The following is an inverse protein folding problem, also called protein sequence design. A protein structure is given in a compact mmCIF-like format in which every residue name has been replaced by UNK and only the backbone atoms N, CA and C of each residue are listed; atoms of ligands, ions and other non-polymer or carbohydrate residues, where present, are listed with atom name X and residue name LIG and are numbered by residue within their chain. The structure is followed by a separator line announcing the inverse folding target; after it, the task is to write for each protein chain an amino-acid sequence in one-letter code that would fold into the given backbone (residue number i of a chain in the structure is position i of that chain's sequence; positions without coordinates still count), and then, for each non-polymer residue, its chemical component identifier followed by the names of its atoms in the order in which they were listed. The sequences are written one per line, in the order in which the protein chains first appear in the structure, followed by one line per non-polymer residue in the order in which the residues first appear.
data_IF_526079569610
#
_entry.id   IF_526079569610
#
_cell.length_a   1.000
_cell.length_b   1.000
_cell.length_c   1.000
_cell.angle_alpha   90.00
_cell.angle_beta   90.00
_cell.angle_gamma   90.00
#
_symmetry.space_group_name_H-M   'P 1'
#
loop_
_entity.id
_entity.type
_entity.pdbx_description
1 polymer ?
#
# COMPACT_ATOMS: atom_id res chain seq x y z
N UNK A 1 -12.93 -2.46 -0.51
CA UNK A 1 -11.42 -3.35 -0.57
C UNK A 1 -11.31 -2.28 -2.25
N UNK A 2 -10.18 -1.40 -1.39
CA UNK A 2 -9.34 -0.46 -2.72
C UNK A 2 -8.44 -0.85 -2.80
N UNK A 3 -7.76 -1.36 -4.32
CA UNK A 3 -6.48 -1.42 -4.87
C UNK A 3 -5.53 -0.58 -4.78
N UNK A 4 -4.12 -1.01 -4.30
CA UNK A 4 -3.27 0.34 -4.19
C UNK A 4 -1.94 0.06 -5.24
N UNK A 5 -1.80 -0.85 -5.10
CA UNK A 5 -0.64 -1.39 -6.36
C UNK A 5 0.06 -2.71 -6.26
N UNK A 6 0.66 -3.11 -7.34
CA UNK A 6 0.68 -4.19 -7.46
C UNK A 6 2.34 -4.35 -7.75
N UNK A 7 2.50 -5.26 -6.72
CA UNK A 7 4.32 -5.46 -6.07
C UNK A 7 4.87 -6.94 -7.00
N UNK A 8 6.15 -7.00 -7.38
CA UNK A 8 6.39 -8.43 -7.70
C UNK A 8 6.37 -9.16 -6.03
N UNK A 9 6.08 -10.56 -6.68
CA UNK A 9 6.67 -11.38 -6.05
C UNK A 9 7.47 -11.79 -4.53
N UNK A 10 8.19 -11.83 -5.56
CA UNK A 10 10.08 -11.64 -4.99
C UNK A 10 10.21 -10.51 -3.54
N UNK A 11 9.33 -8.99 -4.09
CA UNK A 11 8.86 -8.11 -3.05
C UNK A 11 8.00 -8.20 -1.76
N UNK A 12 7.24 -9.26 -2.04
CA UNK A 12 5.84 -9.08 -0.67
C UNK A 12 5.88 -9.61 -0.21
N UNK A 13 7.45 -10.28 0.47
CA UNK A 13 7.86 -10.51 1.69
C UNK A 13 8.44 -8.94 2.40
N UNK A 14 9.06 -8.60 1.69
CA UNK A 14 9.20 -7.15 2.23
C UNK A 14 8.51 -6.32 2.50
N UNK A 15 7.29 -6.16 2.11
CA UNK A 15 6.23 -5.51 2.53
C UNK A 15 5.58 -6.08 3.59
N UNK A 16 5.33 -7.50 3.82
CA UNK A 16 5.12 -7.88 5.01
C UNK A 16 6.15 -7.53 6.27
N UNK A 17 7.25 -7.76 5.97
CA UNK A 17 8.31 -7.75 7.04
C UNK A 17 8.26 -9.43 7.59
N UNK A 18 9.37 -8.81 8.74
CA UNK A 18 9.53 -10.39 9.51
C UNK A 18 7.69 -10.62 9.98
N UNK A 19 7.63 -11.71 10.22
CA UNK A 19 6.35 -12.37 10.58
C UNK A 19 5.18 -10.89 10.44
N UNK A 20 5.18 -10.70 9.33
CA UNK A 20 4.40 -9.42 9.18
C UNK A 20 4.24 -8.39 10.53
N UNK A 21 5.19 -8.02 10.66
CA UNK A 21 5.48 -6.72 11.27
C UNK A 21 5.23 -5.49 11.02
N UNK A 22 5.83 -5.40 9.52
CA UNK A 22 5.48 -3.64 8.73
C UNK A 22 4.03 -4.20 8.19
N UNK A 23 3.40 -4.78 7.87
CA UNK A 23 2.15 -4.89 7.61
C UNK A 23 0.84 -4.59 8.62
N UNK A 24 1.59 -5.30 10.00
CA UNK A 24 0.82 -4.64 11.24
C UNK A 24 1.09 -3.64 11.66
N UNK A 25 2.38 -3.00 11.41
CA UNK A 25 2.80 -1.26 11.82
C UNK A 25 1.77 -0.12 10.96
N UNK A 26 1.15 -0.79 9.46
CA UNK A 26 0.70 0.35 8.31
C UNK A 26 -0.63 -0.25 9.18
N UNK A 27 -1.66 -1.88 9.28
CA UNK A 27 -2.97 -1.50 9.78
C UNK A 27 -3.38 -0.46 10.77
N UNK A 28 -2.39 -0.37 12.17
CA UNK A 28 -2.48 0.06 13.34
C UNK A 28 -2.55 1.38 12.77
N UNK A 29 -1.16 2.01 11.78
CA UNK A 29 -1.36 3.54 12.07
C UNK A 29 -2.29 4.05 10.82
N UNK A 30 -2.48 3.36 9.91
CA UNK A 30 -3.70 3.66 9.05
C UNK A 30 -5.48 3.27 9.80
N UNK A 31 -5.25 2.72 11.02
CA UNK A 31 -6.43 1.94 11.18
C UNK A 31 -7.67 1.71 9.92
N UNK A 32 -6.38 0.74 9.82
CA UNK A 32 -7.09 -0.28 8.00
C UNK A 32 -6.64 -1.76 8.00
N UNK A 33 -7.37 -2.66 7.65
CA UNK A 33 -6.85 -3.76 7.02
C UNK A 33 -5.89 -3.96 5.48
N UNK A 34 -4.40 -4.59 5.32
CA UNK A 34 -3.90 -4.81 4.66
C UNK A 34 -4.44 -5.87 4.17
N UNK A 35 -4.76 -6.39 2.88
CA UNK A 35 -4.65 -7.57 1.77
C UNK A 35 -3.71 -7.40 0.35
N UNK A 36 -3.10 -8.79 0.82
CA UNK A 36 -1.85 -8.95 -0.47
C UNK A 36 -1.76 -10.24 -0.66
N UNK A 37 -2.09 -10.10 -2.10
CA UNK A 37 -2.21 -11.28 -2.68
C UNK A 37 -0.67 -12.05 -3.21
N UNK A 38 -0.46 -12.96 -2.93
CA UNK A 38 0.96 -13.56 -3.08
C UNK A 38 1.24 -14.44 -4.39
N UNK A 39 0.17 -15.03 -4.85
CA UNK A 39 0.11 -15.37 -6.22
C UNK A 39 0.15 -14.50 -6.88
N UNK A 40 -0.84 -13.08 -7.27
CA UNK A 40 -0.69 -12.03 -8.27
C UNK A 40 0.16 -10.87 -7.77
N UNK A 41 0.93 -10.48 -6.87
CA UNK A 41 1.80 -9.53 -5.80
C UNK A 41 0.28 -8.32 -5.98
N UNK A 42 -1.32 -8.69 -5.89
CA UNK A 42 -1.69 -7.55 -5.86
C UNK A 42 -1.94 -7.13 -4.00
N UNK A 43 -1.93 -5.62 -4.08
CA UNK A 43 -1.99 -4.97 -2.96
C UNK A 43 -3.29 -4.27 -2.91
N UNK A 44 -4.01 -4.53 -1.32
CA UNK A 44 -5.63 -4.01 -1.79
C UNK A 44 -5.59 -3.38 -0.18
N UNK A 45 -6.62 -2.56 0.27
CA UNK A 45 -6.77 -2.18 1.61
C UNK A 45 -8.24 -2.20 1.48
N UNK A 46 -8.42 -2.27 3.01
CA UNK A 46 -9.97 -2.56 3.63
C UNK A 46 -9.45 -0.97 4.51
N UNK A 47 -10.02 0.06 4.01
CA UNK A 47 -10.30 1.25 5.27
C UNK A 47 -11.77 0.98 6.16
N UNK A 48 -11.60 1.60 7.24
CA UNK A 48 -12.27 1.15 8.12
C UNK A 48 -13.09 2.79 8.40
N UNK A 49 -14.37 2.97 9.06
CA UNK A 49 -14.70 4.46 9.12
C UNK A 49 -14.10 5.29 9.61
N UNK A 50 -13.46 5.30 10.52
CA UNK A 50 -12.19 6.21 11.16
C UNK A 50 -11.10 5.73 10.34
N UNK A 51 -10.40 6.40 9.15
CA UNK A 51 -9.63 6.78 8.66
C UNK A 51 -9.33 8.66 7.94
N UNK A 52 -7.75 8.80 8.43
CA UNK A 52 -7.20 9.85 7.52
C UNK A 52 -7.32 10.00 6.31
N UNK A 53 -7.83 11.48 5.84
CA UNK A 53 -8.42 11.18 4.02
C UNK A 53 -6.85 11.55 3.86
N UNK A 54 -6.15 12.02 4.35
CA UNK A 54 -4.34 12.20 3.85
C UNK A 54 -3.73 11.28 4.00
N UNK A 55 -3.89 10.08 5.00
CA UNK A 55 -3.32 8.87 4.84
C UNK A 55 -3.70 8.31 3.84
N UNK A 56 -4.78 8.13 3.80
CA UNK A 56 -5.50 7.37 2.22
C UNK A 56 -4.73 7.77 1.07
N UNK A 57 -4.75 9.00 0.86
CA UNK A 57 -3.92 10.16 -0.40
C UNK A 57 -2.83 9.33 -0.72
N UNK A 58 -2.24 9.27 0.61
CA UNK A 58 0.08 8.95 0.80
C UNK A 58 0.18 7.36 0.55
N UNK A 59 -0.94 6.39 0.99
CA UNK A 59 -0.86 5.22 1.70
C UNK A 59 -0.16 4.76 -0.14
N UNK A 60 -1.15 4.95 -0.91
CA UNK A 60 -0.65 4.05 -2.39
C UNK A 60 1.11 4.38 -2.66
N UNK A 61 1.19 5.88 -2.65
CA UNK A 61 2.97 5.88 -2.88
C UNK A 61 3.68 5.38 -1.64
N UNK A 62 3.61 5.40 -0.36
CA UNK A 62 4.22 4.47 0.66
C UNK A 62 4.24 2.79 0.05
N UNK A 63 2.94 2.49 0.17
CA UNK A 63 3.45 0.80 -0.41
C UNK A 63 4.25 0.31 -1.73
N UNK A 64 3.87 1.77 -2.76
CA UNK A 64 4.72 1.38 -3.44
C UNK A 64 6.18 1.90 -3.37
N UNK A 65 6.13 2.42 -2.50
CA UNK A 65 8.12 3.21 -2.47
C UNK A 65 8.43 1.89 -1.29
N UNK A 66 7.77 1.00 -0.71
CA UNK A 66 8.44 -0.10 0.18
C UNK A 66 8.52 -1.16 -1.44
N UNK A 67 7.77 -1.79 -1.86
CA UNK A 67 7.64 -2.49 -2.97
C UNK A 67 8.69 -2.49 -4.02
N UNK A 68 8.81 -1.01 -4.53
CA UNK A 68 9.54 -0.69 -5.49
C UNK A 68 10.92 0.06 -5.47
N UNK A 69 11.78 -0.25 -5.93
CA UNK A 69 12.96 0.89 -5.57
C UNK A 69 12.61 2.18 -6.26
N UNK A 70 12.72 3.26 -5.60
CA UNK A 70 12.24 4.23 -6.10
C UNK A 70 12.78 4.61 -7.53
N UNK A 71 11.94 5.31 -7.73
CA UNK A 71 11.89 6.53 -8.39
C UNK A 71 10.44 7.38 -8.31
N UNK A 72 11.03 8.62 -7.61
CA UNK A 72 10.06 9.46 -7.24
C UNK A 72 9.50 10.44 -8.38
N UNK A 73 8.89 9.63 -8.98
CA UNK A 73 7.64 10.91 -10.16
C UNK A 73 6.42 11.03 -9.61
N UNK A 74 6.31 11.49 -8.78
CA UNK A 74 4.87 12.57 -8.97
C UNK A 74 4.03 12.91 -10.01
N UNK A 75 3.19 11.70 -10.34
CA UNK A 75 1.99 11.67 -11.14
C UNK A 75 0.76 12.78 -9.94
N UNK A 76 1.49 13.96 -10.81
CA UNK A 76 0.13 15.34 -10.75
C UNK A 76 -0.61 14.42 -11.54
N UNK A 77 -1.79 14.14 -10.94
CA UNK A 77 -2.88 13.69 -11.94
C UNK A 77 -3.45 15.04 -12.48
N UNK A 78 -3.28 15.09 -13.47
CA UNK A 78 -3.42 16.19 -14.46
C UNK A 78 -4.95 15.74 -14.68
N UNK A 79 -5.83 16.46 -14.39
CA UNK A 79 -7.12 16.68 -14.71
C UNK A 79 -7.83 15.65 -15.89
N UNK A 80 -8.92 14.93 -15.44
CA UNK A 80 -10.24 14.56 -16.55
C UNK A 80 -10.37 15.52 -17.53
N UNK A 81 -10.03 14.99 -18.76
CA UNK A 81 -10.70 16.36 -19.79
C UNK A 81 -12.11 15.76 -20.28
#
# INVERSE_FOLDING_TARGET
MEGLARIPQDRIAVLIGRKGATRRALEEATNSTLHIDSTSGDVSVVWNDEFDPIVRMKFPDVIRAIGTRNESRTSTSVAQR
#
